data_IF_229530710607
#
_entry.id   IF_229530710607
#
_cell.length_a   1.000
_cell.length_b   1.000
_cell.length_c   1.000
_cell.angle_alpha   90.00
_cell.angle_beta   90.00
_cell.angle_gamma   90.00
#
_symmetry.space_group_name_H-M   'P 1'
#
loop_
_entity.id
_entity.type
_entity.pdbx_description
1 polymer ?
#
# COMPACT_ATOMS: atom_id res chain seq x y z
N UNK A 1 -3.82 2.88 -17.85
CA UNK A 1 -3.58 1.69 -18.63
C UNK A 1 -4.43 0.81 -18.55
N UNK A 2 -4.89 -0.05 -19.46
CA UNK A 2 -5.66 -1.31 -19.28
C UNK A 2 -4.78 -2.20 -19.26
N UNK A 3 -4.86 -3.18 -17.92
CA UNK A 3 -3.87 -4.12 -17.15
C UNK A 3 -4.96 -5.20 -18.81
N UNK A 4 -3.70 -6.09 -19.11
CA UNK A 4 -3.70 -7.26 -19.95
C UNK A 4 -4.71 -8.61 -18.94
N UNK A 5 -5.59 -9.29 -19.22
CA UNK A 5 -5.91 -10.57 -18.86
C UNK A 5 -4.71 -11.22 -17.96
N UNK A 6 -4.44 -11.74 -16.88
CA UNK A 6 -3.43 -12.37 -16.30
C UNK A 6 -3.19 -14.00 -17.55
N UNK A 7 -1.96 -13.94 -17.52
CA UNK A 7 -1.54 -15.09 -18.38
C UNK A 7 -1.79 -16.17 -17.65
N UNK A 8 -2.36 -17.51 -18.46
CA UNK A 8 -2.06 -18.82 -17.52
C UNK A 8 -0.90 -19.04 -16.81
N UNK A 9 -0.68 -19.56 -15.67
CA UNK A 9 0.23 -20.24 -15.18
C UNK A 9 0.38 -21.60 -16.57
N UNK A 10 1.95 -21.90 -16.28
CA UNK A 10 2.29 -22.87 -17.14
C UNK A 10 1.31 -23.88 -16.70
N UNK A 11 1.40 -24.73 -15.36
CA UNK A 11 1.19 -25.84 -14.91
C UNK A 11 -0.63 -25.81 -15.37
N UNK A 12 -1.21 -24.43 -15.40
CA UNK A 12 -2.80 -24.34 -16.13
C UNK A 12 -2.66 -24.52 -17.41
N UNK A 13 -2.05 -24.72 -18.20
CA UNK A 13 -2.46 -24.34 -19.54
C UNK A 13 -2.39 -26.07 -20.03
N UNK A 14 -2.17 -27.12 -19.14
CA UNK A 14 -2.63 -28.58 -19.94
C UNK A 14 -3.73 -28.91 -19.19
N UNK A 15 -4.59 -28.16 -17.94
CA UNK A 15 -5.58 -28.91 -17.61
C UNK A 15 -6.84 -27.98 -18.37
N UNK A 16 -6.67 -27.39 -19.71
CA UNK A 16 -7.51 -27.11 -20.78
C UNK A 16 -7.35 -27.78 -21.92
N UNK A 17 -6.89 -29.18 -21.82
CA UNK A 17 -7.08 -30.12 -22.96
C UNK A 17 -6.89 -31.47 -22.53
N UNK A 18 -7.36 -32.31 -23.40
CA UNK A 18 -7.70 -33.87 -22.83
C UNK A 18 -6.54 -34.66 -23.76
N UNK A 19 -5.63 -35.93 -23.45
CA UNK A 19 -4.93 -36.42 -23.76
C UNK A 19 -5.48 -37.40 -24.38
N UNK A 20 -5.26 -37.67 -25.62
CA UNK A 20 -5.24 -38.70 -26.51
C UNK A 20 -4.22 -39.77 -26.06
N UNK A 21 -4.94 -41.18 -26.28
CA UNK A 21 -3.80 -41.86 -26.07
C UNK A 21 -3.24 -42.62 -27.24
N UNK A 22 -1.82 -42.63 -27.33
CA UNK A 22 -1.10 -42.87 -28.68
C UNK A 22 -1.28 -44.69 -28.46
N UNK A 23 -1.32 -44.93 -29.93
CA UNK A 23 -1.68 -46.69 -30.13
C UNK A 23 -0.16 -47.03 -29.78
N UNK A 24 -0.26 -48.31 -28.63
CA UNK A 24 1.27 -48.50 -28.33
C UNK A 24 2.59 -48.88 -29.61
N UNK A 25 2.05 -49.03 -30.89
CA UNK A 25 2.50 -49.70 -32.13
C UNK A 25 3.71 -48.66 -32.43
N UNK A 26 3.56 -47.53 -32.52
CA UNK A 26 4.67 -46.34 -33.05
C UNK A 26 5.56 -45.52 -31.85
N UNK A 27 7.31 -46.36 -32.03
CA UNK A 27 7.47 -45.81 -31.05
C UNK A 27 8.18 -44.48 -31.05
N UNK A 28 6.94 -43.71 -31.05
CA UNK A 28 7.35 -41.79 -31.27
C UNK A 28 6.36 -41.59 -30.03
N UNK A 29 6.70 -41.12 -28.87
CA UNK A 29 6.41 -40.80 -27.80
C UNK A 29 5.88 -39.47 -27.39
N UNK A 30 5.16 -38.62 -28.48
CA UNK A 30 5.02 -37.59 -28.62
C UNK A 30 2.70 -37.95 -28.64
N UNK A 31 2.62 -37.83 -26.93
CA UNK A 31 1.23 -37.83 -26.74
C UNK A 31 0.31 -36.76 -27.10
N UNK A 32 -0.56 -36.90 -28.17
CA UNK A 32 -1.60 -35.87 -29.08
C UNK A 32 -2.45 -35.41 -27.88
N UNK A 33 -2.96 -34.02 -28.04
CA UNK A 33 -3.73 -33.79 -26.73
C UNK A 33 -4.90 -32.75 -27.43
N UNK A 34 -5.91 -32.35 -27.29
CA UNK A 34 -6.93 -32.06 -27.90
C UNK A 34 -7.94 -31.23 -26.88
N UNK A 35 -8.01 -29.70 -27.40
CA UNK A 35 -8.43 -28.36 -26.99
C UNK A 35 -10.06 -28.84 -26.25
N UNK A 36 -10.19 -28.80 -25.28
CA UNK A 36 -11.36 -28.74 -24.39
C UNK A 36 -12.49 -27.71 -25.00
N UNK A 37 -12.03 -26.36 -25.45
CA UNK A 37 -12.55 -25.07 -25.77
C UNK A 37 -13.12 -25.12 -27.55
N UNK A 38 -12.41 -26.11 -28.48
CA UNK A 38 -12.22 -26.04 -29.81
C UNK A 38 -12.29 -27.20 -30.58
N UNK A 39 -12.21 -28.49 -29.53
CA UNK A 39 -11.70 -29.65 -30.19
C UNK A 39 -10.80 -29.70 -30.82
N UNK A 40 -9.39 -28.70 -30.86
CA UNK A 40 -8.18 -28.83 -32.13
C UNK A 40 -6.95 -29.62 -31.11
N UNK A 41 -6.45 -30.50 -32.02
CA UNK A 41 -5.51 -31.31 -31.83
C UNK A 41 -4.35 -30.89 -32.12
N UNK A 42 -3.58 -31.20 -30.80
CA UNK A 42 -1.94 -31.04 -31.44
C UNK A 42 -1.31 -31.74 -30.68
N UNK A 43 0.04 -31.39 -30.81
CA UNK A 43 1.25 -32.27 -29.87
C UNK A 43 1.36 -31.95 -28.59
N UNK A 44 1.40 -32.97 -27.51
CA UNK A 44 1.47 -32.03 -26.15
C UNK A 44 2.39 -31.23 -25.90
N UNK A 45 2.58 -30.31 -25.42
CA UNK A 45 3.51 -29.20 -25.58
C UNK A 45 3.04 -27.64 -24.31
N UNK A 46 3.60 -27.05 -23.56
CA UNK A 46 3.41 -25.81 -22.87
C UNK A 46 3.20 -24.99 -23.62
N UNK A 47 4.52 -24.63 -24.73
CA UNK A 47 4.23 -23.77 -25.66
C UNK A 47 3.32 -23.91 -26.57
N UNK A 48 3.14 -24.92 -27.38
CA UNK A 48 1.90 -24.81 -28.14
C UNK A 48 0.89 -24.60 -27.86
N UNK A 49 0.12 -25.56 -27.31
CA UNK A 49 -0.79 -25.23 -25.96
C UNK A 49 -1.35 -23.80 -25.76
N UNK A 50 -0.40 -23.46 -25.20
CA UNK A 50 -0.12 -21.81 -24.96
C UNK A 50 -0.69 -20.98 -25.53
N UNK A 51 0.24 -21.05 -27.03
CA UNK A 51 -0.13 -20.40 -28.18
C UNK A 51 -1.37 -20.42 -28.54
N UNK A 52 -1.97 -22.11 -28.79
CA UNK A 52 -3.25 -22.43 -28.87
C UNK A 52 -4.49 -21.49 -28.35
N UNK A 53 -4.20 -21.75 -26.72
CA UNK A 53 -5.32 -20.71 -25.97
C UNK A 53 -5.56 -19.16 -25.95
N UNK A 54 -3.88 -19.06 -26.59
CA UNK A 54 -3.82 -17.32 -26.37
C UNK A 54 -4.33 -16.65 -27.82
N UNK A 55 -3.91 -17.36 -28.57
CA UNK A 55 -4.13 -16.45 -30.10
C UNK A 55 -4.93 -17.61 -30.82
N UNK A 56 -5.49 -18.65 -30.83
CA UNK A 56 -5.78 -19.90 -31.96
C UNK A 56 -7.39 -20.23 -31.22
N UNK A 57 -7.49 -20.24 -29.83
CA UNK A 57 -8.77 -20.38 -29.36
C UNK A 57 -10.26 -19.48 -29.57
N UNK A 58 -10.38 -18.89 -29.96
CA UNK A 58 -11.40 -17.68 -29.82
C UNK A 58 -12.59 -18.20 -28.42
N UNK A 59 -13.53 -19.16 -28.26
CA UNK A 59 -14.02 -20.08 -27.28
C UNK A 59 -13.23 -19.83 -26.26
N UNK A 60 -11.81 -20.35 -26.06
CA UNK A 60 -11.06 -20.10 -24.59
C UNK A 60 -11.12 -18.57 -23.81
N UNK A 61 -10.97 -17.52 -25.34
CA UNK A 61 -11.16 -16.14 -24.94
C UNK A 61 -12.05 -15.13 -24.58
N UNK A 62 -13.53 -16.00 -25.27
CA UNK A 62 -14.75 -15.36 -24.60
C UNK A 62 -14.96 -16.16 -23.18
N UNK A 63 -14.49 -17.75 -22.93
CA UNK A 63 -14.82 -17.76 -21.02
C UNK A 63 -13.38 -16.94 -20.58
N UNK A 64 -12.82 -16.81 -20.90
CA UNK A 64 -12.02 -16.14 -19.85
C UNK A 64 -12.74 -14.34 -19.99
N UNK A 65 -13.42 -13.83 -20.71
CA UNK A 65 -13.67 -12.46 -20.46
C UNK A 65 -15.27 -12.67 -19.93
N UNK A 66 -15.82 -13.72 -20.01
CA UNK A 66 -17.19 -14.08 -18.82
C UNK A 66 -16.97 -14.30 -17.55
N UNK A 67 -15.65 -14.79 -17.30
CA UNK A 67 -14.53 -15.97 -15.87
C UNK A 67 -14.29 -14.44 -15.59
N UNK A 68 -13.88 -13.39 -15.89
CA UNK A 68 -13.48 -12.63 -15.00
C UNK A 68 -14.52 -11.93 -14.12
N UNK A 69 -14.22 -12.30 -12.61
CA UNK A 69 -15.01 -11.31 -11.78
C UNK A 69 -14.92 -10.52 -12.06
N UNK A 70 -16.00 -8.95 -11.95
CA UNK A 70 -15.62 -8.30 -11.70
C UNK A 70 -15.07 -7.80 -10.49
N UNK A 71 -14.49 -8.00 -10.01
CA UNK A 71 -13.89 -7.51 -8.89
C UNK A 71 -14.36 -6.29 -7.99
N UNK A 72 -15.62 -5.17 -8.56
CA UNK A 72 -15.74 -4.18 -7.79
C UNK A 72 -15.35 -4.15 -6.41
N UNK A 73 -13.64 -4.44 -6.48
CA UNK A 73 -13.66 -3.84 -4.49
C UNK A 73 -13.47 -2.20 -4.46
N UNK A 74 -14.03 -1.74 -4.64
CA UNK A 74 -13.76 -0.18 -4.09
C UNK A 74 -12.35 -0.26 -3.27
N UNK A 75 -11.58 -0.03 -3.68
CA UNK A 75 -10.27 0.24 -2.80
C UNK A 75 -10.47 1.38 -2.09
N UNK A 76 -10.72 1.89 -1.18
CA UNK A 76 -10.59 2.89 -0.44
C UNK A 76 -9.56 3.65 -0.75
N UNK A 77 -9.63 4.94 -1.74
CA UNK A 77 -8.12 5.95 -1.76
C UNK A 77 -8.73 7.22 -0.84
N UNK A 78 -7.01 7.01 -0.26
CA UNK A 78 -6.70 8.56 0.32
C UNK A 78 -6.29 9.28 -1.19
N UNK A 79 -6.88 10.21 -1.04
CA UNK A 79 -6.57 11.43 -1.76
C UNK A 79 -4.95 12.33 -1.41
N UNK A 80 -4.37 12.41 -2.62
CA UNK A 80 -2.92 12.84 -2.23
C UNK A 80 -2.84 13.99 -1.61
N UNK A 81 -3.48 15.27 -1.57
CA UNK A 81 -3.87 16.18 -0.69
C UNK A 81 -4.31 15.84 0.41
N UNK A 82 -5.34 14.87 0.77
CA UNK A 82 -5.68 14.91 2.09
C UNK A 82 -4.59 13.56 2.76
N UNK A 83 -4.23 13.09 2.36
CA UNK A 83 -2.73 12.11 2.58
C UNK A 83 -1.58 13.16 3.15
N UNK A 84 -0.99 14.06 2.67
CA UNK A 84 -0.27 14.70 3.16
C UNK A 84 -0.55 15.69 4.04
N UNK A 85 -1.61 16.10 4.36
CA UNK A 85 -2.32 16.64 5.74
C UNK A 85 -2.46 16.24 6.44
N UNK A 86 -2.71 14.61 6.49
CA UNK A 86 -2.53 13.65 7.52
C UNK A 86 -0.80 13.47 7.93
N UNK A 87 0.25 13.18 7.20
CA UNK A 87 1.11 13.52 7.08
C UNK A 87 1.94 14.77 7.94
N UNK A 88 1.79 15.70 7.91
CA UNK A 88 1.97 17.24 8.41
C UNK A 88 1.12 16.98 9.88
N UNK A 89 0.05 16.90 10.21
CA UNK A 89 -0.52 16.35 11.18
C UNK A 89 0.01 15.36 12.66
N UNK A 90 0.42 13.92 11.70
CA UNK A 90 1.69 13.65 12.10
C UNK A 90 2.87 13.90 12.76
N UNK A 91 3.41 14.81 12.17
CA UNK A 91 4.62 15.17 11.92
C UNK A 91 4.29 16.13 13.73
N UNK A 92 3.15 17.09 13.56
CA UNK A 92 2.62 17.98 14.60
C UNK A 92 2.75 17.25 16.03
N UNK A 93 1.93 16.29 15.82
CA UNK A 93 1.84 14.77 16.99
C UNK A 93 3.22 14.73 17.58
N UNK A 94 4.10 14.53 16.62
CA UNK A 94 5.42 13.99 16.75
C UNK A 94 6.49 15.06 17.88
N UNK A 95 6.45 16.03 17.64
CA UNK A 95 7.51 17.45 18.02
C UNK A 95 6.73 18.34 19.14
N UNK A 96 5.40 18.49 18.60
CA UNK A 96 4.34 19.21 19.86
C UNK A 96 4.10 18.10 20.75
N UNK A 97 4.01 17.40 20.91
CA UNK A 97 3.58 16.43 22.11
C UNK A 97 4.65 15.59 22.59
N UNK A 98 6.10 15.70 21.72
CA UNK A 98 7.59 14.95 22.25
C UNK A 98 6.90 13.67 22.38
N UNK A 99 6.33 12.77 21.04
CA UNK A 99 6.12 11.84 20.66
C UNK A 99 7.10 11.11 19.99
N UNK A 100 7.46 9.79 20.43
CA UNK A 100 9.06 9.06 19.92
C UNK A 100 8.50 9.10 18.17
N UNK A 101 9.59 9.17 17.51
CA UNK A 101 9.33 8.96 16.00
C UNK A 101 9.03 7.38 15.13
N UNK A 102 9.03 6.86 16.42
CA UNK A 102 7.98 4.89 16.04
C UNK A 102 7.14 4.96 16.32
N UNK A 103 5.94 6.14 17.11
CA UNK A 103 4.89 5.81 17.14
C UNK A 103 3.52 5.49 16.38
N UNK A 104 3.78 5.59 15.07
CA UNK A 104 3.24 5.23 13.88
C UNK A 104 3.42 4.12 13.20
N UNK A 105 5.08 3.56 13.52
CA UNK A 105 5.28 2.54 13.08
C UNK A 105 4.86 1.19 14.28
N UNK A 106 4.71 1.54 15.33
CA UNK A 106 4.54 0.38 16.37
C UNK A 106 2.89 -0.85 15.97
N UNK A 107 3.09 -1.73 16.07
CA UNK A 107 2.10 -2.69 15.77
C UNK A 107 0.95 -2.60 16.17
N UNK A 108 1.35 -2.04 17.39
CA UNK A 108 -0.52 -1.96 18.13
C UNK A 108 -1.10 -0.55 17.52
N UNK A 109 -0.25 0.47 17.14
CA UNK A 109 -1.03 1.77 16.85
C UNK A 109 -1.60 1.36 15.37
N UNK A 110 -0.41 0.78 14.54
CA UNK A 110 -1.03 0.19 13.21
C UNK A 110 -2.24 -0.62 12.99
N UNK A 111 -2.48 -1.15 14.05
CA UNK A 111 -3.84 -2.06 14.08
C UNK A 111 -5.16 -1.22 14.17
N UNK A 112 -5.02 -0.56 15.26
CA UNK A 112 -5.52 1.05 15.86
C UNK A 112 -5.95 1.48 13.85
N UNK A 113 -5.09 2.21 13.89
CA UNK A 113 -5.24 3.33 12.75
C UNK A 113 -5.43 2.16 11.31
N UNK A 114 -5.50 1.43 11.07
CA UNK A 114 -6.14 0.31 10.14
C UNK A 114 -7.42 -0.03 10.13
N UNK A 115 -8.39 -0.23 11.75
CA UNK A 115 -9.45 -0.26 12.12
C UNK A 115 -10.06 1.47 11.85
N UNK A 116 -9.50 2.23 11.97
CA UNK A 116 -9.97 3.81 11.75
C UNK A 116 -9.87 3.94 10.34
N UNK A 117 -9.07 3.71 9.13
CA UNK A 117 -8.89 4.39 8.33
C UNK A 117 -8.03 2.70 7.63
N UNK A 118 -8.80 2.05 6.70
CA UNK A 118 -8.35 0.68 6.05
C UNK A 118 -7.27 1.29 5.37
N UNK A 119 -7.57 2.78 4.50
CA UNK A 119 -7.38 3.01 3.34
C UNK A 119 -5.82 3.56 3.36
N UNK A 120 -5.69 4.30 4.90
CA UNK A 120 -4.52 5.30 4.98
C UNK A 120 -3.43 4.70 5.34
N UNK A 121 -1.97 4.66 5.19
CA UNK A 121 -0.74 4.61 5.92
C UNK A 121 -0.29 5.60 6.07
N UNK A 122 0.37 5.45 7.64
CA UNK A 122 1.19 6.26 8.75
C UNK A 122 2.34 6.25 7.74
N UNK A 123 2.72 8.28 8.29
CA UNK A 123 4.02 8.16 7.79
C UNK A 123 5.49 7.51 8.00
N UNK A 124 5.86 7.14 7.40
CA UNK A 124 7.55 6.57 8.03
C UNK A 124 8.36 7.44 8.50
N UNK A 125 8.66 7.06 9.36
CA UNK A 125 10.12 8.18 9.96
C UNK A 125 10.85 9.56 9.05
N UNK A 126 11.47 9.13 7.88
CA UNK A 126 12.35 9.65 7.00
C UNK A 126 11.15 10.46 6.18
N UNK A 127 9.54 10.16 6.05
CA UNK A 127 8.85 11.46 5.91
C UNK A 127 8.22 12.38 7.11
N UNK A 128 8.43 11.53 8.27
CA UNK A 128 8.29 12.57 8.89
C UNK A 128 9.42 13.46 9.33
N UNK A 129 10.40 13.22 9.44
CA UNK A 129 11.65 14.00 10.03
C UNK A 129 11.63 14.93 8.06
N UNK A 130 11.41 14.54 7.51
CA UNK A 130 11.77 15.08 6.43
C UNK A 130 10.42 16.71 6.37
N UNK A 131 9.25 16.55 7.24
CA UNK A 131 8.24 17.33 7.14
C UNK A 131 8.58 18.10 8.61
N UNK A 132 9.08 17.79 9.35
CA UNK A 132 9.80 18.76 10.97
C UNK A 132 9.78 20.22 10.30
N UNK A 133 10.99 20.27 9.80
CA UNK A 133 11.21 21.28 9.50
C UNK A 133 9.91 22.51 8.78
N UNK A 134 9.45 22.52 7.35
CA UNK A 134 8.38 23.31 7.19
C UNK A 134 7.19 23.38 7.91
N UNK A 135 6.88 22.35 8.54
CA UNK A 135 5.69 21.73 9.44
C UNK A 135 6.04 22.53 10.84
N UNK A 136 7.39 22.36 11.04
CA UNK A 136 7.50 23.23 12.60
C UNK A 136 7.74 25.11 12.01
N UNK A 137 7.95 25.39 11.29
CA UNK A 137 8.16 26.94 10.91
C UNK A 137 6.12 27.23 10.97
N UNK A 138 5.87 26.72 9.88
CA UNK A 138 4.12 26.88 9.88
C UNK A 138 3.81 27.39 11.52
N UNK A 139 3.66 25.72 12.30
CA UNK A 139 3.35 25.81 13.53
C UNK A 139 3.84 27.16 14.08
N UNK A 140 5.37 27.35 14.40
CA UNK A 140 5.88 28.51 15.02
C UNK A 140 4.95 29.66 14.52
N UNK A 141 5.17 29.87 13.66
CA UNK A 141 4.09 31.51 12.63
C UNK A 141 2.92 31.46 13.01
N UNK A 142 1.90 30.29 13.54
CA UNK A 142 0.84 30.48 13.95
C UNK A 142 0.83 30.79 16.10
N UNK A 143 1.69 30.03 16.53
CA UNK A 143 1.69 30.21 17.66
C UNK A 143 2.47 31.69 17.94
N UNK A 144 2.75 32.63 17.11
CA UNK A 144 3.68 33.31 16.99
C UNK A 144 2.67 34.97 16.89
N UNK A 145 1.83 34.50 16.12
CA UNK A 145 0.42 35.29 15.59
C UNK A 145 -0.38 34.92 16.84
N UNK A 146 -0.63 34.33 17.50
CA UNK A 146 -1.14 34.24 18.92
C UNK A 146 -0.62 35.06 19.94
N UNK A 147 0.54 34.96 20.02
CA UNK A 147 1.27 35.72 20.80
C UNK A 147 1.50 37.22 20.38
N UNK A 148 1.64 37.34 19.70
CA UNK A 148 1.47 39.06 18.86
C UNK A 148 0.25 39.70 19.52
N UNK A 149 -0.98 39.11 19.19
CA UNK A 149 -2.05 39.20 19.78
C UNK A 149 -2.58 39.56 21.51
N UNK A 150 -1.69 38.86 21.87
CA UNK A 150 -1.79 38.60 23.46
C UNK A 150 -1.34 40.00 24.22
N UNK A 151 -2.41 40.74 24.95
CA UNK A 151 -2.17 41.92 25.80
C UNK A 151 -1.08 41.95 26.67
N UNK A 152 -1.49 40.52 27.44
CA UNK A 152 -0.37 40.12 28.43
C UNK A 152 -0.29 38.35 28.28
N UNK A 153 1.26 37.90 28.28
CA UNK A 153 1.98 36.82 28.39
C UNK A 153 2.27 36.46 30.09
N UNK A 154 2.09 34.73 30.08
CA UNK A 154 2.81 34.41 31.54
C UNK A 154 3.96 33.76 31.23
N UNK A 155 5.23 33.67 32.22
CA UNK A 155 6.47 33.43 31.42
C UNK A 155 6.56 32.18 32.98
N UNK A 156 6.76 31.04 32.76
CA UNK A 156 7.06 29.80 34.05
C UNK A 156 8.20 29.53 33.54
N UNK A 157 8.88 29.88 34.58
CA UNK A 157 10.27 29.04 34.80
C UNK A 157 10.29 28.14 35.66
N UNK A 158 10.96 26.85 35.21
CA UNK A 158 10.96 25.66 35.89
C UNK A 158 12.22 25.02 35.97
N UNK A 159 13.44 24.96 36.90
CA UNK A 159 14.01 23.89 36.61
C UNK A 159 14.72 23.23 37.83
N UNK A 160 15.66 22.03 37.03
CA UNK A 160 15.61 20.77 37.84
C UNK A 160 17.28 20.94 37.31
N UNK A 161 17.80 19.53 38.12
CA UNK A 161 18.49 18.47 37.67
C UNK A 161 18.67 17.77 37.40
N UNK A 162 19.27 16.70 36.20
CA UNK A 162 19.18 15.45 35.87
C UNK A 162 19.36 14.47 36.97
N UNK A 163 19.56 13.23 36.53
CA UNK A 163 20.40 12.14 37.39
C UNK A 163 21.86 11.67 37.17
N UNK A 164 22.46 13.12 35.79
CA UNK A 164 23.23 13.16 35.51
C UNK A 164 24.59 14.32 36.11
N UNK A 165 23.16 14.99 36.56
CA UNK A 165 24.01 16.57 37.22
C UNK A 165 23.73 17.72 36.29
N UNK A 166 23.04 17.54 35.17
CA UNK A 166 23.12 18.49 34.01
C UNK A 166 21.84 19.45 34.19
N UNK A 167 21.88 21.03 34.05
CA UNK A 167 20.88 21.92 34.39
C UNK A 167 19.87 21.67 33.00
N UNK A 168 18.34 21.22 33.22
CA UNK A 168 17.34 21.31 33.14
C UNK A 168 16.56 22.68 32.77
N UNK A 169 16.37 23.46 32.49
CA UNK A 169 15.31 24.71 32.37
C UNK A 169 13.94 24.56 31.54
N UNK A 170 12.93 24.62 32.06
CA UNK A 170 11.39 24.75 31.21
C UNK A 170 11.14 25.76 31.63
N UNK A 171 10.92 26.20 30.25
CA UNK A 171 10.31 27.85 29.60
C UNK A 171 8.99 27.21 28.93
N UNK A 172 7.75 27.61 29.97
CA UNK A 172 6.56 27.71 29.54
C UNK A 172 6.13 29.26 29.44
N UNK A 173 5.55 29.16 28.00
CA UNK A 173 4.39 30.47 27.96
C UNK A 173 3.24 29.91 27.68
N UNK A 174 2.28 30.92 29.01
CA UNK A 174 0.51 30.88 28.74
C UNK A 174 -0.02 32.04 28.46
N UNK A 175 -0.82 32.27 27.84
CA UNK A 175 -1.76 32.80 27.24
C UNK A 175 -3.09 33.07 27.81
N UNK A 176 -3.73 34.10 28.28
CA UNK A 176 -5.50 33.92 28.69
C UNK A 176 -5.56 34.17 27.57
N UNK A 177 -6.85 33.08 27.25
CA UNK A 177 -7.77 32.73 26.32
C UNK A 177 -8.94 33.55 26.26
#
# INVERSE_FOLDING_TARGET
>A
MPRTPGRPADHQVHREFITLASDASSGFKNSRVKCKHCGHEITKGTTRQKKHLLRHCPNYKRQQQSQQPQLTHHFPVVDKTFKQMLDELAAIAIFADGRPFNLFKSKRMRILLSKLNTAWQPPSHRRVQRLLAPTYSQYHNQVQAILDQAEHINVIFDASDNITSHRIINISIQVAN
#
